data_IF_459606006146
#
_entry.id   IF_459606006146
#
_cell.length_a   1.000
_cell.length_b   1.000
_cell.length_c   1.000
_cell.angle_alpha   90.00
_cell.angle_beta   90.00
_cell.angle_gamma   90.00
#
_symmetry.space_group_name_H-M   'P 1'
#
loop_
_entity.id
_entity.type
_entity.pdbx_description
1 polymer ?
#
# COMPACT_ATOMS: atom_id res chain seq x y z
N UNK A 1 -12.85 -42.06 25.47
CA UNK A 1 -11.40 -41.83 25.06
C UNK A 1 -10.98 -41.45 23.59
N UNK A 2 -10.86 -40.86 23.30
CA UNK A 2 -10.41 -39.17 23.40
C UNK A 2 -10.78 -38.74 22.50
N UNK A 3 -11.75 -37.78 22.31
CA UNK A 3 -12.01 -36.69 21.30
C UNK A 3 -10.58 -35.57 21.87
N UNK A 4 -9.71 -35.74 20.54
CA UNK A 4 -8.64 -34.81 20.68
C UNK A 4 -9.15 -33.60 19.06
N UNK A 5 -10.11 -33.03 19.83
CA UNK A 5 -9.87 -31.69 19.01
C UNK A 5 -8.52 -30.38 19.47
N UNK A 6 -7.94 -30.85 18.77
CA UNK A 6 -6.66 -29.98 18.68
C UNK A 6 -7.06 -28.56 19.12
N UNK A 7 -6.39 -27.83 19.83
CA UNK A 7 -6.84 -26.36 19.78
C UNK A 7 -6.10 -25.58 18.94
N UNK A 8 -6.72 -24.97 18.45
CA UNK A 8 -6.49 -23.55 17.49
C UNK A 8 -5.36 -23.31 18.26
N UNK A 9 -4.43 -22.49 17.50
CA UNK A 9 -3.34 -22.16 18.46
C UNK A 9 -3.78 -20.56 18.88
N UNK A 10 -3.76 -19.86 19.89
CA UNK A 10 -3.41 -19.13 20.22
C UNK A 10 -2.66 -17.46 19.45
N UNK A 11 -3.28 -16.61 20.11
CA UNK A 11 -2.79 -15.47 19.07
C UNK A 11 -1.36 -14.85 18.96
N UNK A 12 -0.64 -15.44 20.66
CA UNK A 12 0.62 -14.87 20.99
C UNK A 12 1.12 -16.28 20.31
N UNK A 13 0.82 -17.29 20.04
CA UNK A 13 1.69 -19.06 19.55
C UNK A 13 1.85 -18.23 17.79
N UNK A 14 0.41 -17.72 17.13
CA UNK A 14 0.79 -17.60 16.01
C UNK A 14 1.09 -16.25 15.87
N UNK A 15 1.51 -15.43 16.60
CA UNK A 15 2.65 -13.71 16.41
C UNK A 15 3.79 -14.20 16.49
N UNK A 16 4.47 -15.43 17.86
CA UNK A 16 5.37 -15.70 17.60
C UNK A 16 5.99 -16.52 16.31
N UNK A 17 5.23 -17.63 15.99
CA UNK A 17 5.26 -18.12 14.78
C UNK A 17 5.61 -17.50 13.62
N UNK A 18 5.10 -16.37 13.70
CA UNK A 18 5.03 -15.19 12.57
C UNK A 18 6.63 -14.46 12.24
N UNK A 19 6.78 -13.97 13.51
CA UNK A 19 8.17 -13.56 13.74
C UNK A 19 9.61 -14.19 13.44
N UNK A 20 9.13 -16.05 13.85
CA UNK A 20 10.39 -16.61 13.92
C UNK A 20 10.53 -16.99 12.02
N UNK A 21 9.59 -17.19 11.18
CA UNK A 21 9.23 -16.81 10.06
C UNK A 21 9.56 -15.62 9.29
N UNK A 22 9.37 -14.77 10.07
CA UNK A 22 9.95 -13.43 9.32
C UNK A 22 10.88 -13.12 9.21
N UNK A 23 11.69 -13.53 10.73
CA UNK A 23 13.72 -13.25 10.56
C UNK A 23 14.51 -14.34 9.91
N UNK A 24 13.90 -15.87 9.88
CA UNK A 24 14.45 -16.80 9.17
C UNK A 24 14.19 -16.16 7.39
N UNK A 25 13.03 -15.63 6.93
CA UNK A 25 13.00 -15.28 5.70
C UNK A 25 13.63 -14.01 5.16
N UNK A 26 13.03 -13.08 5.99
CA UNK A 26 13.41 -11.66 6.03
C UNK A 26 15.35 -11.37 6.18
N UNK A 27 15.81 -12.16 7.30
CA UNK A 27 17.10 -11.72 6.91
C UNK A 27 18.13 -12.55 6.05
N UNK A 28 17.71 -13.09 5.07
CA UNK A 28 18.01 -13.46 3.97
C UNK A 28 17.86 -12.59 2.89
N UNK A 29 16.20 -11.83 2.84
CA UNK A 29 16.32 -11.24 1.68
C UNK A 29 15.01 -9.91 2.28
N UNK A 30 15.37 -8.59 1.55
CA UNK A 30 15.18 -7.60 1.76
C UNK A 30 13.54 -7.50 1.54
N UNK A 31 12.67 -7.85 2.29
CA UNK A 31 10.93 -7.60 1.94
C UNK A 31 10.51 -6.00 1.55
N UNK A 32 10.12 -5.84 0.14
CA UNK A 32 9.73 -4.88 -0.52
C UNK A 32 8.22 -5.02 -0.69
N UNK A 33 7.43 -4.47 0.12
CA UNK A 33 5.63 -4.21 -0.61
C UNK A 33 5.37 -2.79 -1.21
N UNK A 34 4.94 -3.11 -2.56
CA UNK A 34 4.33 -1.77 -3.20
C UNK A 34 2.90 -1.85 -3.60
N UNK A 35 2.38 -1.03 -3.48
CA UNK A 35 1.10 -0.88 -3.74
C UNK A 35 0.60 0.50 -4.01
N UNK A 36 -0.40 0.99 -4.53
CA UNK A 36 -0.55 2.42 -5.02
C UNK A 36 -0.92 2.84 -3.82
N UNK A 37 -1.74 2.61 -3.06
CA UNK A 37 -1.71 3.45 -1.66
C UNK A 37 -1.00 2.85 -0.30
N UNK A 38 -0.50 3.83 -0.21
CA UNK A 38 0.19 3.26 1.33
C UNK A 38 -0.19 3.17 3.11
N UNK A 39 0.33 2.65 3.71
CA UNK A 39 0.10 2.62 5.25
C UNK A 39 -0.27 3.95 5.64
N UNK A 40 0.35 4.93 5.21
CA UNK A 40 0.14 6.61 5.48
C UNK A 40 0.09 7.41 4.65
N UNK A 41 -0.67 7.94 4.46
CA UNK A 41 -1.30 9.54 4.16
C UNK A 41 -0.78 10.65 4.52
N UNK A 42 0.01 11.67 3.62
CA UNK A 42 0.34 12.84 4.74
C UNK A 42 -0.57 13.99 4.12
N UNK A 43 -1.00 14.37 4.77
CA UNK A 43 -2.14 15.94 4.70
C UNK A 43 -1.33 17.38 5.06
N UNK A 44 -1.78 18.11 4.52
CA UNK A 44 -0.76 19.16 4.59
C UNK A 44 -1.71 19.88 5.90
N UNK A 45 -1.20 20.45 6.99
CA UNK A 45 -1.74 21.59 7.78
C UNK A 45 -2.54 22.55 7.50
N UNK A 46 -3.07 23.42 8.45
CA UNK A 46 -3.41 24.83 7.84
C UNK A 46 -1.85 25.55 8.33
N UNK A 47 -1.00 24.99 8.53
CA UNK A 47 0.05 26.22 9.25
C UNK A 47 1.40 25.73 8.06
N UNK A 48 0.73 24.75 6.94
CA UNK A 48 1.68 24.00 6.00
C UNK A 48 2.40 23.17 6.26
N UNK A 49 2.59 21.90 6.84
CA UNK A 49 3.42 21.16 7.32
C UNK A 49 2.46 20.02 7.32
N UNK A 50 3.29 19.03 6.56
CA UNK A 50 2.49 18.07 6.17
C UNK A 50 2.81 16.92 7.52
N UNK A 51 1.89 16.75 7.51
CA UNK A 51 0.99 15.22 9.14
C UNK A 51 0.76 13.89 8.51
N UNK A 52 1.45 13.25 8.83
CA UNK A 52 1.04 11.34 8.41
C UNK A 52 -0.23 11.30 9.31
N UNK A 53 -1.09 10.86 8.22
CA UNK A 53 -2.01 10.06 8.97
C UNK A 53 -2.20 8.28 8.60
N UNK A 54 -2.90 7.33 9.23
CA UNK A 54 -3.53 5.89 8.89
C UNK A 54 -3.80 6.12 7.62
N UNK A 55 -3.32 4.97 6.64
CA UNK A 55 -4.17 4.85 5.37
C UNK A 55 -4.93 3.98 5.90
N UNK A 56 -6.01 4.40 4.86
CA UNK A 56 -7.24 3.07 4.57
C UNK A 56 -6.94 2.07 3.71
N UNK A 57 -6.96 1.14 3.97
CA UNK A 57 -6.72 0.11 2.56
C UNK A 57 -7.00 -1.58 3.69
N UNK A 58 -7.23 -2.19 2.44
CA UNK A 58 -7.65 -3.39 2.53
C UNK A 58 -6.14 -4.07 2.85
N UNK A 59 -4.82 -3.89 1.99
CA UNK A 59 -3.96 -4.30 2.43
C UNK A 59 -3.65 -3.81 3.56
N UNK A 60 -3.45 -2.16 3.61
CA UNK A 60 -2.70 -2.15 5.20
C UNK A 60 -3.29 -2.72 6.51
N UNK A 61 -5.04 -3.11 6.42
CA UNK A 61 -5.26 -4.13 7.18
C UNK A 61 -4.59 -5.46 7.29
N UNK A 62 -4.74 -6.17 6.24
CA UNK A 62 -3.65 -7.85 5.90
C UNK A 62 -2.14 -7.56 6.37
N UNK A 63 -1.74 -6.42 6.37
CA UNK A 63 -0.02 -6.52 6.61
C UNK A 63 -0.12 -5.95 7.77
N UNK A 64 -0.94 -5.38 8.81
CA UNK A 64 -0.99 -4.98 10.15
C UNK A 64 0.00 -5.23 11.19
N UNK A 65 -0.18 -6.60 11.36
CA UNK A 65 0.85 -7.57 12.31
C UNK A 65 2.40 -7.55 11.69
N UNK A 66 2.22 -7.33 10.35
CA UNK A 66 3.87 -7.54 10.04
C UNK A 66 4.59 -5.71 9.99
N UNK A 67 3.17 -4.94 9.57
CA UNK A 67 4.22 -3.51 10.05
C UNK A 67 4.60 -3.35 11.28
N UNK A 68 3.78 -4.03 12.37
CA UNK A 68 4.54 -4.02 13.88
C UNK A 68 5.16 -4.86 14.01
N UNK A 69 5.97 -6.20 13.52
CA UNK A 69 6.68 -7.14 14.03
C UNK A 69 7.78 -7.01 13.29
N UNK A 70 8.26 -6.22 11.59
CA UNK A 70 8.91 -6.63 11.54
C UNK A 70 9.41 -4.94 10.30
N UNK A 71 11.14 -5.22 10.06
CA UNK A 71 11.74 -3.80 9.39
C UNK A 71 11.57 -4.12 8.22
N UNK A 72 10.61 -4.15 7.14
CA UNK A 72 10.50 -3.67 5.77
C UNK A 72 10.45 -2.42 5.01
N UNK A 73 10.21 -2.65 3.79
CA UNK A 73 10.26 -0.56 3.05
C UNK A 73 8.49 -1.26 1.98
N UNK A 74 8.11 -0.34 2.32
CA UNK A 74 6.72 -0.21 1.59
C UNK A 74 7.20 0.92 0.64
N UNK A 75 7.07 0.67 -0.54
CA UNK A 75 6.48 1.70 -1.95
C UNK A 75 5.46 2.10 -1.78
N UNK A 76 4.81 3.37 -2.02
CA UNK A 76 3.61 3.86 -2.46
C UNK A 76 3.61 5.09 -3.27
N UNK A 77 2.50 5.18 -4.07
CA UNK A 77 2.68 6.10 -5.14
C UNK A 77 1.95 7.78 -4.24
N UNK A 78 3.00 8.78 -4.58
CA UNK A 78 2.58 10.33 -3.40
C UNK A 78 1.45 10.58 -4.08
N UNK A 79 -0.03 10.48 -3.63
CA UNK A 79 -1.67 10.51 -4.36
C UNK A 79 -1.70 12.24 -3.68
N UNK A 80 -0.98 12.57 -2.36
CA UNK A 80 -1.40 13.97 -2.11
C UNK A 80 0.03 14.62 -2.17
N UNK A 81 -0.74 16.18 -1.89
CA UNK A 81 0.47 17.40 -1.91
C UNK A 81 1.64 17.19 -0.75
N UNK A 82 0.93 16.41 0.74
CA UNK A 82 2.10 16.49 1.61
C UNK A 82 2.83 14.73 1.09
N UNK A 83 2.10 14.24 0.75
CA UNK A 83 3.17 13.14 -0.04
C UNK A 83 4.46 13.91 -0.38
N UNK A 84 4.02 14.43 -1.71
CA UNK A 84 4.69 15.11 -2.78
C UNK A 84 5.89 15.53 -1.94
N UNK A 85 5.66 16.65 -1.12
CA UNK A 85 6.85 17.23 0.48
C UNK A 85 7.33 16.54 0.37
N UNK A 86 6.81 15.37 0.98
CA UNK A 86 7.77 14.65 2.26
C UNK A 86 8.99 13.86 0.72
N UNK A 87 8.24 13.44 -0.17
CA UNK A 87 9.16 13.04 -1.05
C UNK A 87 10.04 13.69 -1.79
N UNK A 88 10.04 14.88 -2.02
CA UNK A 88 10.89 16.36 -2.63
C UNK A 88 11.66 16.59 -1.55
N UNK A 89 11.39 16.68 -0.51
CA UNK A 89 11.93 17.34 0.68
C UNK A 89 13.51 16.16 1.38
N UNK A 90 14.07 15.37 0.77
CA UNK A 90 15.36 15.00 0.65
C UNK A 90 15.15 13.86 2.05
N UNK A 91 14.44 13.52 3.26
CA UNK A 91 14.38 12.86 3.71
C UNK A 91 14.34 11.20 3.52
N UNK A 92 15.71 10.93 2.53
CA UNK A 92 16.22 9.97 2.12
C UNK A 92 15.45 9.07 1.38
N UNK A 93 15.97 7.97 0.72
CA UNK A 93 15.22 6.83 0.09
C UNK A 93 14.48 6.27 0.96
N UNK A 94 14.27 6.42 1.96
CA UNK A 94 14.05 5.33 3.17
C UNK A 94 13.30 6.60 4.50
N UNK A 95 11.62 6.21 4.79
CA UNK A 95 11.53 7.58 5.67
C UNK A 95 10.55 6.61 6.74
N UNK A 96 11.15 6.49 7.70
CA UNK A 96 10.57 6.24 8.64
C UNK A 96 9.17 6.51 8.83
N UNK A 97 7.95 5.44 8.74
CA UNK A 97 6.94 5.46 9.23
C UNK A 97 6.36 6.39 10.31
N UNK A 98 5.64 7.69 10.22
CA UNK A 98 5.48 8.82 11.60
C UNK A 98 4.11 7.98 12.36
N UNK A 99 3.46 6.83 12.46
CA UNK A 99 2.43 6.50 13.24
C UNK A 99 3.55 5.35 14.51
N UNK A 100 2.62 5.70 15.38
CA UNK A 100 3.51 4.80 16.70
C UNK A 100 3.30 3.59 16.49
N UNK A 101 4.76 2.57 17.05
CA UNK A 101 4.61 1.28 17.04
C UNK A 101 4.76 0.71 15.36
N UNK A 102 5.14 1.48 13.98
CA UNK A 102 5.43 1.11 13.12
C UNK A 102 6.65 0.84 12.72
N UNK A 103 7.26 -0.49 12.00
CA UNK A 103 8.28 -0.96 11.85
C UNK A 103 8.84 -0.45 10.16
N UNK A 104 8.28 0.37 9.56
CA UNK A 104 8.49 0.30 8.20
C UNK A 104 9.03 1.10 7.77
N UNK A 105 9.77 1.28 6.94
CA UNK A 105 10.36 2.09 5.75
C UNK A 105 9.25 2.74 4.56
N UNK A 106 8.91 3.49 4.57
CA UNK A 106 7.91 4.65 3.44
C UNK A 106 8.93 4.69 2.64
N UNK A 107 8.55 4.57 0.76
CA UNK A 107 9.11 5.38 -0.30
C UNK A 107 7.86 5.35 -1.16
N UNK A 108 8.06 6.79 -1.22
CA UNK A 108 6.85 7.67 -2.15
C UNK A 108 7.59 7.91 -3.47
N UNK A 109 6.69 7.24 -4.62
CA UNK A 109 6.91 7.44 -5.92
C UNK A 109 6.31 8.41 -6.32
N UNK A 110 7.02 9.48 -7.08
CA UNK A 110 6.45 11.10 -7.37
C UNK A 110 6.32 10.71 -8.99
N UNK A 111 5.06 10.44 -9.13
CA UNK A 111 4.62 10.52 -10.31
C UNK A 111 3.88 11.62 -10.51
N UNK A 112 4.23 12.54 -12.24
CA UNK A 112 3.44 13.05 -12.84
C UNK A 112 1.91 13.54 -12.61
N UNK A 113 1.24 14.36 -12.15
CA UNK A 113 -0.33 14.20 -12.02
C UNK A 113 -0.88 13.16 -13.28
N UNK A 114 -0.43 14.26 -14.19
CA UNK A 114 -1.05 13.99 -15.47
C UNK A 114 -0.87 12.52 -15.89
N UNK A 115 0.22 11.99 -15.48
CA UNK A 115 0.96 10.54 -15.44
C UNK A 115 0.07 9.46 -14.35
N UNK A 116 -0.36 9.89 -13.52
CA UNK A 116 -1.05 9.45 -12.25
C UNK A 116 -2.36 9.62 -12.85
N UNK A 117 -3.01 10.64 -13.24
CA UNK A 117 -4.38 10.14 -13.95
C UNK A 117 -4.43 9.45 -15.28
N UNK A 118 -3.79 9.33 -15.98
CA UNK A 118 -3.80 8.29 -16.85
C UNK A 118 -3.77 6.82 -16.50
N UNK A 119 -2.96 6.35 -15.58
CA UNK A 119 -2.64 5.07 -15.65
C UNK A 119 -3.82 5.18 -14.11
N UNK A 120 -4.25 5.92 -13.30
CA UNK A 120 -5.08 5.18 -12.00
C UNK A 120 -6.82 5.51 -12.26
N UNK A 121 -7.19 6.85 -12.67
CA UNK A 121 -8.39 7.23 -13.32
C UNK A 121 -8.68 6.88 -14.84
N UNK A 122 -8.32 6.60 -15.36
CA UNK A 122 -8.74 6.33 -16.77
C UNK A 122 -8.33 4.47 -16.79
N UNK A 123 -6.85 4.06 -16.66
CA UNK A 123 -6.66 2.93 -17.14
C UNK A 123 -6.92 1.83 -16.00
N UNK A 124 -6.80 2.18 -14.34
CA UNK A 124 -6.92 1.26 -13.60
C UNK A 124 -8.02 1.49 -13.41
N UNK A 125 -8.87 2.35 -12.70
CA UNK A 125 -9.84 1.95 -12.18
C UNK A 125 -11.33 1.91 -12.88
N UNK A 126 -11.39 2.47 -14.02
CA UNK A 126 -12.48 2.16 -15.15
C UNK A 126 -12.33 1.49 -16.12
N UNK A 127 -11.18 1.18 -16.41
CA UNK A 127 -10.70 0.25 -17.55
C UNK A 127 -10.57 -1.44 -17.18
N UNK A 128 -9.53 -1.59 -15.94
CA UNK A 128 -9.39 -2.90 -15.76
C UNK A 128 -10.58 -3.24 -14.69
N UNK A 129 -10.93 -2.62 -13.80
CA UNK A 129 -11.95 -2.78 -12.72
C UNK A 129 -13.02 -3.26 -13.89
N UNK A 130 -13.81 -2.70 -14.10
CA UNK A 130 -14.59 -3.14 -14.87
C UNK A 130 -14.52 -4.34 -15.60
N UNK A 131 -13.55 -4.41 -16.63
CA UNK A 131 -12.88 -5.72 -17.49
C UNK A 131 -12.96 -6.86 -16.62
N UNK A 132 -12.16 -6.71 -15.39
CA UNK A 132 -11.93 -7.56 -14.33
C UNK A 132 -13.34 -8.01 -13.34
N UNK A 133 -14.33 -7.52 -13.32
CA UNK A 133 -15.49 -7.57 -12.79
C UNK A 133 -16.80 -7.91 -13.69
N UNK A 134 -16.83 -7.63 -14.97
CA UNK A 134 -17.78 -8.02 -15.85
C UNK A 134 -18.61 -6.97 -15.48
N UNK A 135 -18.45 -5.53 -15.44
CA UNK A 135 -19.57 -4.69 -15.38
C UNK A 135 -19.90 -3.77 -16.24
N UNK A 136 -19.07 -3.94 -17.64
CA UNK A 136 -19.80 -3.81 -19.11
C UNK A 136 -21.01 -4.04 -19.53
N UNK A 137 -21.73 -2.90 -20.14
CA UNK A 137 -22.91 -3.37 -20.98
C UNK A 137 -22.73 -3.86 -22.20
N UNK A 138 -22.59 -4.38 -22.75
CA UNK A 138 -21.76 -4.78 -24.27
C UNK A 138 -22.33 -3.96 -25.32
N UNK A 139 -23.87 -3.80 -25.72
CA UNK A 139 -24.25 -2.79 -26.22
C UNK A 139 -23.48 -1.59 -26.80
N UNK A 140 -23.33 -1.23 -25.49
CA UNK A 140 -22.63 0.33 -24.95
C UNK A 140 -21.60 0.50 -24.53
N UNK A 141 -20.68 -0.40 -24.19
CA UNK A 141 -19.50 -0.22 -23.45
C UNK A 141 -18.48 -1.78 -23.67
N UNK A 142 -17.28 -1.35 -23.88
CA UNK A 142 -16.46 -0.37 -23.53
C UNK A 142 -16.18 0.59 -24.52
N UNK A 143 -16.18 1.53 -24.40
CA UNK A 143 -15.43 2.54 -25.21
C UNK A 143 -14.18 2.60 -25.38
N UNK A 144 -13.30 1.65 -26.22
CA UNK A 144 -11.78 2.19 -25.87
C UNK A 144 -11.12 2.81 -27.23
N UNK A 145 -11.16 4.46 -26.76
CA UNK A 145 -11.10 5.34 -27.56
C UNK A 145 -9.57 6.00 -27.36
N UNK A 146 -9.09 7.25 -28.03
CA UNK A 146 -7.53 7.50 -28.06
C UNK A 146 -7.71 7.81 -26.78
N UNK A 147 -8.41 8.34 -25.97
CA UNK A 147 -7.84 8.79 -24.37
C UNK A 147 -7.70 7.59 -23.55
N UNK A 148 -8.23 5.96 -23.83
CA UNK A 148 -7.62 4.94 -23.16
C UNK A 148 -6.75 4.36 -24.16
N UNK A 149 -6.51 4.62 -25.10
CA UNK A 149 -4.91 4.11 -25.96
C UNK A 149 -3.94 5.01 -25.48
N UNK A 150 -4.06 6.39 -25.21
CA UNK A 150 -3.44 6.98 -25.00
C UNK A 150 -2.47 7.47 -23.24
N UNK A 151 -3.48 6.71 -22.57
CA UNK A 151 -3.34 6.35 -21.20
C UNK A 151 -2.07 5.34 -20.57
N UNK A 152 -2.23 4.31 -21.53
CA UNK A 152 -1.16 3.23 -22.10
C UNK A 152 0.20 3.87 -22.32
#
# INVERSE_FOLDING_TARGET
MVDGKGESPSQDDNMAELQELCDRVLSQRPLLLASNRGPVEHQMTPDGRPEGRRGSGSVVTAFNSLIQSSEFTWVASAMGEGDRVIANNGLAPRLQSPLPGHKINLRYVVTPRRVYHKYYNVFCNPLLWFLQHYMWNPPYNPNVDSTVHGAW
#
